data_IF_935246258055
#
_entry.id   IF_935246258055
#
_cell.length_a   1.000
_cell.length_b   1.000
_cell.length_c   1.000
_cell.angle_alpha   90.00
_cell.angle_beta   90.00
_cell.angle_gamma   90.00
#
_symmetry.space_group_name_H-M   'P 1'
#
loop_
_entity.id
_entity.type
_entity.pdbx_description
1 polymer ?
#
# COMPACT_ATOMS: atom_id res chain seq x y z
N UNK A 1 -12.37 -21.24 10.71
CA UNK A 1 -13.54 -20.10 10.54
C UNK A 1 -14.09 -19.56 9.16
N UNK A 2 -15.71 -20.21 9.47
CA UNK A 2 -15.99 -19.93 7.90
C UNK A 2 -16.30 -17.84 7.73
N UNK A 3 -16.77 -18.22 6.41
CA UNK A 3 -16.72 -16.58 5.82
C UNK A 3 -18.02 -15.99 6.85
N UNK A 4 -19.09 -16.99 7.01
CA UNK A 4 -19.99 -16.16 7.28
C UNK A 4 -19.68 -15.70 9.04
N UNK A 5 -19.34 -16.24 9.65
CA UNK A 5 -18.66 -16.31 10.84
C UNK A 5 -17.62 -14.79 11.28
N UNK A 6 -16.95 -15.16 10.17
CA UNK A 6 -15.63 -13.75 9.97
C UNK A 6 -16.58 -12.41 9.77
N UNK A 7 -17.75 -12.60 8.77
CA UNK A 7 -18.41 -11.37 8.68
C UNK A 7 -19.01 -10.62 9.83
N UNK A 8 -19.99 -11.99 10.37
CA UNK A 8 -20.51 -11.51 11.79
C UNK A 8 -19.71 -10.87 13.18
N UNK A 9 -18.34 -11.79 12.95
CA UNK A 9 -17.62 -11.38 13.90
C UNK A 9 -17.24 -9.52 13.16
N UNK A 10 -17.12 -9.11 12.27
CA UNK A 10 -16.51 -7.92 11.38
C UNK A 10 -17.74 -6.78 11.63
N UNK A 11 -19.20 -7.23 11.06
CA UNK A 11 -20.49 -6.52 11.52
C UNK A 11 -20.44 -6.00 12.93
N UNK A 12 -20.04 -6.92 13.98
CA UNK A 12 -20.13 -6.63 15.46
C UNK A 12 -19.05 -5.56 15.58
N UNK A 13 -17.65 -5.69 15.67
CA UNK A 13 -16.95 -4.68 15.53
C UNK A 13 -16.66 -3.20 15.05
N UNK A 14 -18.08 -3.32 14.27
CA UNK A 14 -17.95 -1.45 13.27
C UNK A 14 -18.41 -0.65 14.41
N UNK A 15 -18.15 0.70 13.53
CA UNK A 15 -18.35 1.52 14.76
C UNK A 15 -18.41 2.82 13.42
N UNK A 16 -19.58 3.19 14.46
CA UNK A 16 -20.21 4.84 13.41
C UNK A 16 -19.15 5.92 13.44
N UNK A 17 -18.70 6.41 14.56
CA UNK A 17 -17.69 6.69 14.32
C UNK A 17 -16.34 6.73 13.25
N UNK A 18 -15.86 5.53 13.04
CA UNK A 18 -14.76 4.70 12.51
C UNK A 18 -15.36 5.38 11.15
N UNK A 19 -16.41 4.72 10.50
CA UNK A 19 -17.12 4.55 9.68
C UNK A 19 -17.37 6.38 9.18
N UNK A 20 -17.56 7.19 9.50
CA UNK A 20 -17.64 8.44 9.62
C UNK A 20 -16.36 9.03 9.29
N UNK A 21 -15.23 8.34 9.89
CA UNK A 21 -13.63 8.66 9.51
C UNK A 21 -12.73 8.28 7.72
N UNK A 22 -13.63 6.83 7.70
CA UNK A 22 -13.22 6.49 6.82
C UNK A 22 -14.05 6.46 5.42
N UNK A 23 -14.83 7.62 5.61
CA UNK A 23 -15.78 7.87 4.55
C UNK A 23 -15.11 8.96 4.08
N UNK A 24 -15.00 10.26 5.76
CA UNK A 24 -14.33 11.57 5.30
C UNK A 24 -12.95 11.35 3.96
N UNK A 25 -12.19 10.64 4.35
CA UNK A 25 -11.22 9.27 4.45
C UNK A 25 -11.48 9.30 2.33
N UNK A 26 -12.58 8.93 2.12
CA UNK A 26 -12.87 8.52 0.96
C UNK A 26 -13.31 6.99 0.74
N UNK A 27 -13.70 6.08 1.69
CA UNK A 27 -14.08 4.89 1.72
C UNK A 27 -15.62 5.05 0.86
N UNK A 28 -15.84 3.67 0.40
CA UNK A 28 -17.15 3.50 -0.55
C UNK A 28 -17.67 2.41 0.06
N UNK A 29 -18.98 2.51 0.18
CA UNK A 29 -20.10 1.35 0.61
C UNK A 29 -19.67 0.00 -0.25
N UNK A 30 -19.87 -1.12 0.28
CA UNK A 30 -20.14 -1.44 1.66
C UNK A 30 -19.01 -1.30 2.58
N UNK A 31 -19.09 -1.14 3.91
CA UNK A 31 -18.52 -1.54 5.13
C UNK A 31 -18.83 -1.20 6.61
N UNK A 32 -18.31 -1.59 7.60
CA UNK A 32 -18.99 -1.57 9.09
C UNK A 32 -18.40 -0.54 9.87
N UNK A 33 -16.91 -0.59 9.32
CA UNK A 33 -16.01 0.45 10.09
C UNK A 33 -15.27 0.11 11.10
N UNK A 34 -14.27 -0.86 10.82
CA UNK A 34 -14.18 -1.86 12.04
C UNK A 34 -12.52 -0.64 12.43
N UNK A 35 -11.97 -1.19 13.50
CA UNK A 35 -10.52 -0.79 13.67
C UNK A 35 -9.68 -1.71 13.41
N UNK A 36 -8.43 -0.93 12.58
CA UNK A 36 -7.89 -2.16 12.34
C UNK A 36 -6.98 -2.65 13.30
N UNK A 37 -6.82 -2.25 14.61
CA UNK A 37 -6.31 -2.79 15.90
C UNK A 37 -7.12 -4.22 16.08
N UNK A 38 -8.13 -3.86 16.38
CA UNK A 38 -9.35 -4.96 16.34
C UNK A 38 -8.99 -6.14 15.75
N UNK A 39 -8.78 -5.56 14.25
CA UNK A 39 -8.50 -7.04 13.81
C UNK A 39 -7.58 -8.11 13.58
N UNK A 40 -6.74 -7.74 14.87
CA UNK A 40 -6.04 -8.45 15.42
C UNK A 40 -6.21 -9.57 16.22
N UNK A 41 -7.31 -9.69 16.58
CA UNK A 41 -8.26 -10.27 17.60
C UNK A 41 -9.12 -12.00 16.31
N UNK A 42 -9.53 -11.30 15.29
CA UNK A 42 -9.79 -12.36 14.79
C UNK A 42 -8.26 -13.11 13.31
N UNK A 43 -7.54 -12.28 13.27
CA UNK A 43 -5.99 -12.52 12.72
C UNK A 43 -5.46 -13.39 13.82
N UNK A 44 -5.26 -13.77 14.96
CA UNK A 44 -4.67 -14.51 15.70
C UNK A 44 -5.73 -15.84 16.09
N UNK A 45 -7.20 -15.99 15.60
CA UNK A 45 -7.31 -17.11 15.59
C UNK A 45 -7.87 -17.56 14.48
N UNK A 46 -7.57 -17.19 13.20
CA UNK A 46 -7.68 -17.92 11.66
C UNK A 46 -6.02 -17.73 11.31
N UNK A 47 -5.25 -17.22 11.74
CA UNK A 47 -3.86 -16.87 11.11
C UNK A 47 -3.57 -17.10 9.70
N UNK A 48 -3.07 -17.67 8.69
CA UNK A 48 -2.85 -17.60 7.27
C UNK A 48 -4.04 -18.29 6.87
N UNK A 49 -5.20 -17.83 6.00
CA UNK A 49 -5.94 -18.86 5.35
C UNK A 49 -6.30 -18.26 3.57
N UNK A 50 -5.67 -19.02 2.96
CA UNK A 50 -5.65 -18.79 1.37
C UNK A 50 -7.45 -18.41 0.96
N UNK A 51 -7.89 -19.61 0.82
CA UNK A 51 -9.04 -19.73 0.77
C UNK A 51 -10.00 -18.54 0.87
N UNK A 52 -10.27 -18.60 2.67
CA UNK A 52 -10.64 -17.72 3.19
C UNK A 52 -10.90 -16.40 2.88
N UNK A 53 -8.95 -15.88 2.35
CA UNK A 53 -8.62 -14.53 2.04
C UNK A 53 -9.49 -14.32 0.73
N UNK A 54 -9.64 -14.98 -0.18
CA UNK A 54 -10.17 -15.12 -1.48
C UNK A 54 -11.38 -14.82 -1.01
N UNK A 55 -12.36 -15.10 -0.84
CA UNK A 55 -13.86 -14.98 -0.21
C UNK A 55 -13.89 -13.83 0.49
N UNK A 56 -13.12 -13.62 1.36
CA UNK A 56 -13.18 -12.52 2.42
C UNK A 56 -13.23 -11.06 1.28
N UNK A 57 -12.17 -11.06 0.55
CA UNK A 57 -11.60 -10.11 -0.69
C UNK A 57 -12.85 -9.65 -1.50
N UNK A 58 -13.88 -10.98 -2.20
CA UNK A 58 -14.76 -10.77 -2.67
C UNK A 58 -16.61 -10.47 -2.36
N UNK A 59 -16.49 -10.68 -0.86
CA UNK A 59 -17.22 -9.92 -0.44
C UNK A 59 -17.77 -8.42 -0.93
N UNK A 60 -16.52 -7.35 -1.45
CA UNK A 60 -16.68 -6.20 -1.57
C UNK A 60 -16.79 -4.99 -0.79
N UNK A 61 -16.46 -5.55 0.70
CA UNK A 61 -16.74 -5.20 1.84
C UNK A 61 -14.83 -4.85 2.64
N UNK A 62 -15.04 -3.19 2.52
CA UNK A 62 -13.73 -2.63 2.70
C UNK A 62 -13.38 -3.20 4.13
N UNK A 63 -13.79 -3.79 5.26
CA UNK A 63 -13.34 -4.40 6.46
C UNK A 63 -12.85 -5.88 5.82
N UNK A 64 -13.79 -6.35 5.71
CA UNK A 64 -13.39 -7.73 4.82
C UNK A 64 -12.30 -7.37 3.98
N UNK A 65 -12.20 -7.09 3.17
CA UNK A 65 -11.14 -6.94 1.78
C UNK A 65 -9.62 -6.60 2.85
N UNK A 66 -9.48 -5.56 4.06
CA UNK A 66 -8.46 -5.28 4.29
C UNK A 66 -7.71 -6.47 5.43
N UNK A 67 -9.61 -7.38 5.92
CA UNK A 67 -8.69 -8.31 6.85
C UNK A 67 -8.24 -9.44 5.88
N UNK A 68 -9.12 -9.54 4.65
CA UNK A 68 -7.83 -10.58 3.44
C UNK A 68 -6.72 -10.72 3.49
N UNK A 69 -6.11 -9.34 2.96
CA UNK A 69 -4.95 -9.10 3.25
C UNK A 69 -3.76 -9.14 4.36
N UNK A 70 -4.37 -9.13 5.59
CA UNK A 70 -3.80 -9.83 6.82
C UNK A 70 -3.39 -11.47 7.07
N UNK A 71 -4.64 -12.01 6.25
CA UNK A 71 -4.23 -13.59 6.68
C UNK A 71 -4.16 -13.96 5.16
N UNK A 72 -4.05 -13.68 4.28
CA UNK A 72 -3.39 -13.74 2.86
C UNK A 72 -2.16 -14.83 3.04
N UNK A 73 -1.95 -15.91 2.26
CA UNK A 73 -1.03 -16.74 1.84
C UNK A 73 -0.21 -15.98 0.68
N UNK A 74 0.60 -15.30 0.60
CA UNK A 74 1.30 -14.81 -0.06
C UNK A 74 2.32 -15.87 -1.09
N UNK A 75 2.07 -16.69 -0.61
CA UNK A 75 3.28 -18.35 -1.25
C UNK A 75 2.07 -18.86 -1.97
N UNK A 76 1.27 -18.77 -1.29
CA UNK A 76 -0.31 -19.24 -2.80
C UNK A 76 -1.04 -18.77 -3.66
N UNK A 77 -0.88 -17.11 -3.44
CA UNK A 77 -1.54 -16.53 -4.26
C UNK A 77 -1.25 -16.67 -5.63
N UNK A 78 -1.56 -16.43 -6.70
CA UNK A 78 -1.71 -16.63 -7.95
C UNK A 78 -1.16 -14.92 -8.52
N UNK A 79 -0.92 -14.79 -9.70
CA UNK A 79 -0.69 -13.60 -10.44
C UNK A 79 -2.26 -13.32 -11.39
N UNK A 80 -2.91 -14.73 -11.16
CA UNK A 80 -4.43 -13.79 -11.43
C UNK A 80 -5.59 -13.46 -10.37
N UNK A 81 -5.09 -14.33 -8.73
CA UNK A 81 -5.99 -13.61 -7.87
C UNK A 81 -5.61 -12.20 -7.40
N UNK A 82 -4.20 -11.69 -7.75
CA UNK A 82 -3.55 -10.28 -7.34
C UNK A 82 -4.02 -9.17 -8.84
N UNK A 83 -4.23 -9.48 -9.75
CA UNK A 83 -4.99 -9.18 -11.05
C UNK A 83 -6.46 -8.71 -10.84
N UNK A 84 -6.81 -9.45 -10.21
CA UNK A 84 -8.85 -9.79 -9.66
C UNK A 84 -8.48 -8.21 -8.28
N UNK A 85 -7.64 -8.70 -7.30
CA UNK A 85 -7.71 -8.18 -6.27
C UNK A 85 -7.64 -6.38 -6.37
N UNK A 86 -6.29 -6.40 -7.63
CA UNK A 86 -6.32 -5.03 -7.94
C UNK A 86 -7.74 -4.09 -8.63
N UNK A 87 -7.91 -4.64 -8.90
CA UNK A 87 -9.34 -4.50 -9.79
C UNK A 87 -10.63 -4.14 -8.86
N UNK A 88 -10.44 -5.24 -8.24
CA UNK A 88 -11.60 -5.44 -7.05
C UNK A 88 -11.28 -4.11 -5.87
N UNK A 89 -10.23 -3.96 -5.77
CA UNK A 89 -10.13 -2.92 -4.51
C UNK A 89 -10.99 -1.65 -4.44
N UNK A 90 -11.23 -1.15 -3.37
CA UNK A 90 -12.90 -0.52 -2.92
C UNK A 90 -12.35 0.75 -3.23
N UNK A 91 -11.34 0.95 -2.29
CA UNK A 91 -10.66 2.62 -2.12
C UNK A 91 -9.33 2.38 -1.70
N UNK A 92 -8.61 3.59 -1.12
CA UNK A 92 -7.13 3.67 -1.58
C UNK A 92 -6.19 2.84 -0.19
N UNK A 93 -7.17 2.45 0.99
CA UNK A 93 -7.11 1.54 2.16
C UNK A 93 -6.42 0.13 1.40
N UNK A 94 -7.44 -0.69 0.55
CA UNK A 94 -6.96 -1.88 -0.21
C UNK A 94 -5.84 -1.24 -1.43
N UNK A 95 -5.91 -0.86 -2.20
CA UNK A 95 -5.24 -0.19 -3.31
C UNK A 95 -3.89 0.21 -2.63
N UNK A 96 -3.49 0.36 -1.43
CA UNK A 96 -2.34 1.36 -1.01
C UNK A 96 -2.04 0.18 -0.17
N UNK A 97 -2.54 -0.84 0.35
CA UNK A 97 -1.89 -1.61 1.35
C UNK A 97 -2.10 -2.48 1.75
N UNK A 98 -3.55 -3.19 1.37
CA UNK A 98 -3.80 -4.63 1.28
C UNK A 98 -3.47 -5.27 0.33
N UNK A 99 -3.57 -4.74 -1.10
CA UNK A 99 -3.23 -5.30 -2.51
C UNK A 99 -1.83 -5.38 -2.51
N UNK A 100 -0.96 -3.83 -2.36
CA UNK A 100 -0.09 -4.13 -2.61
C UNK A 100 1.01 -4.56 -1.58
N UNK A 101 0.51 -5.17 -0.38
CA UNK A 101 1.06 -6.02 0.82
C UNK A 101 1.35 -7.76 -0.20
N UNK A 102 0.61 -7.75 -0.27
CA UNK A 102 0.66 -9.14 -0.19
C UNK A 102 1.00 -9.52 -2.01
N UNK A 103 0.62 -8.23 -2.70
CA UNK A 103 1.42 -8.57 -4.13
C UNK A 103 3.02 -8.64 -3.99
N UNK A 104 3.59 -7.57 -2.83
CA UNK A 104 5.29 -7.26 -2.87
C UNK A 104 5.31 -8.81 -1.54
N UNK A 105 4.84 -9.21 -1.13
CA UNK A 105 5.51 -10.06 -0.21
C UNK A 105 5.24 -11.77 -1.23
N UNK A 106 4.59 -11.74 -1.84
CA UNK A 106 4.47 -12.70 -2.92
C UNK A 106 5.86 -12.77 -4.30
N UNK A 107 6.13 -13.92 -5.05
CA UNK A 107 7.11 -13.80 -5.76
C UNK A 107 6.53 -12.81 -7.09
N UNK A 108 5.42 -12.22 -7.33
CA UNK A 108 4.71 -11.43 -8.58
C UNK A 108 4.90 -9.74 -8.07
N UNK A 109 5.01 -9.67 -7.18
CA UNK A 109 5.55 -8.18 -7.15
C UNK A 109 6.22 -7.01 -7.51
N UNK A 110 7.19 -7.50 -8.07
CA UNK A 110 8.28 -6.81 -8.56
C UNK A 110 7.37 -6.65 -10.53
N UNK A 111 7.34 -7.80 -10.80
CA UNK A 111 6.58 -7.58 -12.48
C UNK A 111 5.55 -7.10 -12.16
N UNK A 112 4.43 -6.75 -11.39
CA UNK A 112 3.11 -6.42 -11.09
C UNK A 112 2.90 -5.28 -10.94
N UNK A 113 4.45 -4.58 -9.71
CA UNK A 113 4.48 -3.40 -9.35
C UNK A 113 4.08 -2.77 -11.20
N UNK A 114 5.66 -3.12 -11.61
CA UNK A 114 6.09 -1.90 -12.77
C UNK A 114 4.80 -2.47 -14.05
N UNK A 115 3.97 -3.55 -14.04
CA UNK A 115 3.10 -3.84 -14.72
C UNK A 115 2.08 -2.23 -14.36
N UNK A 116 1.50 -2.36 -13.50
CA UNK A 116 0.26 -1.38 -12.71
C UNK A 116 0.80 -0.19 -12.54
N UNK A 117 1.66 0.89 -12.73
CA UNK A 117 2.18 2.02 -12.51
C UNK A 117 2.28 2.53 -14.24
N UNK A 118 1.98 1.35 -14.83
CA UNK A 118 1.58 2.00 -16.64
C UNK A 118 0.13 1.93 -16.74
N UNK A 119 -0.83 1.46 -15.82
CA UNK A 119 -2.20 2.23 -15.77
C UNK A 119 -2.35 3.33 -15.84
N UNK A 120 -3.80 3.49 -16.58
CA UNK A 120 -4.23 4.59 -16.72
C UNK A 120 -5.45 5.01 -15.35
N UNK A 121 -5.72 3.89 -14.81
CA UNK A 121 -6.40 3.94 -13.95
C UNK A 121 -5.95 4.28 -12.23
N UNK A 122 -6.43 5.75 -11.83
CA UNK A 122 -5.32 5.93 -10.66
C UNK A 122 -5.25 5.11 -9.45
N UNK A 123 -6.39 3.62 -9.45
CA UNK A 123 -6.60 3.05 -8.34
C UNK A 123 -5.42 1.83 -8.51
N UNK A 124 -5.28 1.41 -9.99
CA UNK A 124 -4.22 0.83 -10.64
C UNK A 124 -2.68 1.08 -10.23
N UNK A 125 -2.93 2.14 -10.86
CA UNK A 125 -1.43 2.83 -10.68
C UNK A 125 -0.44 3.26 -9.22
N UNK A 126 -1.89 3.37 -8.96
CA UNK A 126 -1.31 3.54 -6.87
C UNK A 126 -0.74 2.42 -6.60
N UNK A 127 -1.58 1.55 -6.53
CA UNK A 127 -1.34 -0.09 -5.99
C UNK A 127 0.05 -0.43 -6.54
N UNK A 128 0.36 -0.07 -7.62
CA UNK A 128 1.82 -0.16 -8.66
C UNK A 128 3.19 0.54 -8.18
N UNK A 129 2.93 1.70 -7.63
CA UNK A 129 3.72 2.21 -6.86
C UNK A 129 4.27 2.42 -4.97
N UNK A 130 2.67 1.70 -4.87
CA UNK A 130 3.14 1.12 -3.18
C UNK A 130 3.32 -0.77 -3.61
N UNK A 131 3.37 -1.35 -4.29
CA UNK A 131 4.08 -2.15 -4.36
C UNK A 131 5.65 -2.43 -4.65
N UNK A 132 5.89 -1.49 -5.57
CA UNK A 132 7.23 -0.97 -5.44
C UNK A 132 7.80 -0.70 -4.01
N UNK A 133 7.42 0.26 -3.66
CA UNK A 133 7.38 1.17 -2.55
C UNK A 133 7.61 -0.11 -1.32
N UNK A 134 6.83 -1.24 -1.14
CA UNK A 134 7.06 -2.30 -0.12
C UNK A 134 8.17 -2.97 -0.24
N UNK A 135 8.16 -3.63 -1.92
CA UNK A 135 9.84 -3.97 -2.42
C UNK A 135 10.84 -3.32 -2.09
N UNK A 136 11.23 -2.04 -1.49
CA UNK A 136 12.16 -1.22 -1.48
C UNK A 136 12.14 -1.56 0.53
N UNK A 137 10.72 -1.72 0.89
CA UNK A 137 11.04 -1.95 2.74
C UNK A 137 11.19 -3.48 3.22
N UNK A 138 10.91 -4.33 2.37
CA UNK A 138 10.90 -5.71 2.87
C UNK A 138 11.96 -6.63 2.17
N UNK A 139 12.15 -6.33 0.80
CA UNK A 139 13.29 -6.93 0.10
C UNK A 139 15.17 -6.64 0.41
N UNK A 140 15.76 -7.28 0.60
CA UNK A 140 17.58 -7.45 0.10
C UNK A 140 17.80 -6.92 -0.32
N UNK A 141 18.46 -5.55 -0.48
CA UNK A 141 19.06 -4.88 -1.93
C UNK A 141 19.40 -5.44 -2.98
N UNK A 142 20.19 -6.44 -2.68
CA UNK A 142 20.30 -7.91 -3.63
C UNK A 142 19.91 -8.16 -4.64
N UNK A 143 18.17 -8.38 -4.45
CA UNK A 143 17.16 -8.42 -4.64
C UNK A 143 16.29 -7.64 -5.63
N UNK A 144 17.06 -6.06 -5.84
CA UNK A 144 16.11 -4.77 -6.15
C UNK A 144 17.11 -4.47 -7.36
N UNK A 145 16.08 -4.22 -8.62
CA UNK A 145 16.69 -3.46 -9.75
C UNK A 145 16.80 -2.01 -9.23
N UNK A 146 17.91 -1.47 -8.53
CA UNK A 146 18.27 -0.46 -8.22
C UNK A 146 18.36 0.64 -9.32
N UNK A 147 18.64 0.49 -10.66
CA UNK A 147 19.09 1.02 -12.18
C UNK A 147 17.52 1.45 -12.45
N UNK A 148 16.23 0.26 -12.33
CA UNK A 148 15.20 0.29 -12.72
C UNK A 148 14.92 1.24 -12.11
N UNK A 149 15.00 1.21 -10.56
CA UNK A 149 14.29 2.43 -9.34
C UNK A 149 14.99 3.92 -9.60
N UNK A 150 16.15 3.63 -9.88
CA UNK A 150 16.91 5.68 -10.45
C UNK A 150 15.78 5.93 -11.64
N UNK A 151 15.77 5.34 -12.68
CA UNK A 151 14.86 5.18 -13.63
C UNK A 151 13.59 5.91 -13.22
N UNK A 152 13.22 5.02 -12.55
CA UNK A 152 11.74 5.31 -11.67
C UNK A 152 11.71 6.75 -11.19
N UNK A 153 12.88 7.00 -10.33
CA UNK A 153 13.09 8.28 -9.60
C UNK A 153 13.33 9.63 -10.46
N UNK A 154 13.11 9.46 -11.51
CA UNK A 154 13.63 10.37 -12.64
C UNK A 154 12.57 10.73 -13.80
N UNK A 155 11.62 9.53 -13.53
CA UNK A 155 9.89 9.49 -14.00
C UNK A 155 9.13 10.83 -12.94
N UNK A 156 9.42 9.90 -11.81
CA UNK A 156 8.54 10.63 -10.81
C UNK A 156 8.99 12.48 -10.87
N UNK A 157 10.50 12.67 -10.97
CA UNK A 157 10.67 14.09 -10.68
C UNK A 157 10.27 15.01 -11.85
N UNK A 158 9.95 14.20 -13.38
CA UNK A 158 9.47 14.97 -14.25
C UNK A 158 7.73 14.80 -14.49
N UNK A 159 6.97 13.76 -13.52
CA UNK A 159 5.90 13.72 -14.01
C UNK A 159 4.77 13.93 -12.62
N UNK A 160 4.89 14.02 -11.62
CA UNK A 160 4.64 13.56 -10.03
C UNK A 160 3.30 14.66 -10.34
N UNK A 161 3.68 16.12 -10.82
CA UNK A 161 2.91 17.17 -10.87
C UNK A 161 1.57 16.78 -11.47
N UNK A 162 1.52 16.63 -12.54
CA UNK A 162 0.60 16.24 -13.29
C UNK A 162 -0.02 14.68 -13.05
N UNK A 163 0.24 13.57 -12.71
CA UNK A 163 -0.09 12.27 -12.01
C UNK A 163 -1.63 12.85 -11.18
N UNK A 164 -2.09 11.60 -11.58
CA UNK A 164 -3.55 11.41 -11.06
C UNK A 164 -3.38 11.42 -9.27
N UNK A 165 -4.37 11.43 -8.71
CA UNK A 165 -4.53 12.22 -7.12
C UNK A 165 -4.04 11.51 -6.57
N UNK A 166 -4.47 9.73 -6.42
CA UNK A 166 -3.80 8.90 -5.54
C UNK A 166 -2.39 8.73 -5.69
N UNK A 167 -1.98 8.12 -7.14
CA UNK A 167 -1.15 8.28 -7.89
C UNK A 167 -0.30 8.92 -7.42
N UNK A 168 -0.47 10.41 -7.37
CA UNK A 168 0.65 11.65 -6.78
C UNK A 168 1.54 11.22 -5.07
N UNK A 169 0.35 10.72 -4.41
CA UNK A 169 0.58 10.43 -3.09
C UNK A 169 1.29 9.31 -2.78
N UNK A 170 1.26 7.76 -3.93
CA UNK A 170 2.01 7.02 -3.61
C UNK A 170 3.31 6.73 -4.50
N UNK A 171 3.54 7.40 -5.58
CA UNK A 171 4.88 8.33 -5.91
C UNK A 171 5.71 9.03 -5.41
N UNK A 172 5.66 10.08 -4.10
CA UNK A 172 5.77 10.49 -3.34
C UNK A 172 6.29 9.31 -2.10
N UNK A 173 5.74 8.27 -2.03
CA UNK A 173 5.51 7.20 -1.39
C UNK A 173 7.30 6.12 -1.40
N UNK A 174 7.00 6.39 -2.45
CA UNK A 174 8.19 5.36 -3.00
C UNK A 174 9.61 6.64 -3.50
N UNK A 175 9.29 7.79 -3.50
CA UNK A 175 11.01 8.41 -3.55
C UNK A 175 11.43 8.56 -1.93
N UNK A 176 10.43 8.60 -0.88
CA UNK A 176 10.70 8.48 0.34
C UNK A 176 11.11 6.79 1.04
N UNK A 177 10.26 6.10 0.01
CA UNK A 177 10.73 4.45 0.36
C UNK A 177 11.90 4.03 -0.47
N UNK A 178 12.33 4.30 -1.64
CA UNK A 178 13.88 4.51 -2.31
C UNK A 178 14.72 5.04 -1.26
N UNK A 179 14.80 5.91 -0.79
CA UNK A 179 15.73 7.36 -0.52
C UNK A 179 16.20 6.76 0.94
N UNK A 180 15.26 5.99 1.72
CA UNK A 180 15.12 5.37 3.22
C UNK A 180 15.69 4.18 2.99
N UNK A 181 15.41 3.36 2.41
CA UNK A 181 15.49 1.46 2.64
C UNK A 181 16.17 0.94 1.48
N UNK A 182 16.85 1.56 0.66
CA UNK A 182 17.03 1.10 -0.52
C UNK A 182 18.80 1.55 -0.58
N UNK A 183 20.05 0.75 0.10
CA UNK A 183 21.12 0.86 -0.14
C UNK A 183 21.70 2.03 -1.91
N UNK A 184 22.62 2.95 -0.97
CA UNK A 184 22.72 3.44 -2.57
C UNK A 184 21.85 4.68 -3.38
N UNK A 185 20.53 4.75 -2.63
CA UNK A 185 19.49 5.20 -3.31
C UNK A 185 19.18 6.59 -2.34
N UNK A 186 19.52 7.32 -1.41
CA UNK A 186 19.52 8.00 -0.78
C UNK A 186 19.73 9.28 -1.30
N UNK A 187 20.82 9.91 -1.95
CA UNK A 187 21.02 10.61 -2.44
C UNK A 187 20.36 11.15 -3.62
N UNK A 188 20.22 10.19 -4.94
CA UNK A 188 19.04 10.12 -5.98
C UNK A 188 17.38 10.49 -5.86
N UNK A 189 17.21 9.96 -4.53
CA UNK A 189 15.76 10.22 -4.05
C UNK A 189 16.01 11.20 -3.30
N UNK A 190 16.72 12.11 -2.59
CA UNK A 190 16.78 13.03 -1.90
C UNK A 190 16.48 14.78 -2.87
N UNK A 191 17.72 13.87 -4.14
CA UNK A 191 17.86 14.86 -4.96
C UNK A 191 15.85 15.24 -5.87
N UNK A 192 16.05 14.38 -6.30
CA UNK A 192 14.30 13.95 -6.73
C UNK A 192 13.13 14.70 -6.01
N UNK A 193 13.36 14.62 -4.31
CA UNK A 193 12.53 14.94 -3.70
C UNK A 193 12.22 16.54 -2.93
N UNK A 194 13.78 17.12 -3.66
CA UNK A 194 13.97 18.65 -3.21
C UNK A 194 13.44 19.49 -4.63
N UNK A 195 13.59 18.38 -5.28
CA UNK A 195 13.04 19.25 -7.17
C UNK A 195 11.38 19.31 -7.21
N UNK A 196 10.98 17.77 -6.92
CA UNK A 196 9.16 17.54 -6.80
C UNK A 196 8.69 18.59 -5.45
N UNK A 197 9.38 18.80 -4.47
CA UNK A 197 8.70 19.81 -3.04
C UNK A 197 7.49 19.53 -2.83
N UNK A 198 6.43 20.21 -2.59
CA UNK A 198 5.40 19.97 -1.90
C UNK A 198 4.13 18.99 -3.21
N UNK A 199 3.80 17.86 -2.40
CA UNK A 199 2.98 17.75 -3.81
C UNK A 199 1.61 17.35 -2.77
N UNK A 200 0.59 18.51 -3.91
CA UNK A 200 -0.66 18.36 -3.56
C UNK A 200 -1.64 17.13 -3.87
N UNK A 201 -2.36 16.88 -2.80
CA UNK A 201 -3.02 15.49 -2.84
C UNK A 201 -4.93 15.38 -2.35
N UNK A 202 -5.75 15.68 -2.97
CA UNK A 202 -6.80 15.41 -1.98
C UNK A 202 -6.58 14.40 -1.12
N UNK A 203 -6.94 14.69 0.17
CA UNK A 203 -7.13 13.46 1.24
C UNK A 203 -8.36 13.35 1.80
N UNK A 204 -9.08 13.63 1.25
CA UNK A 204 -10.81 13.93 1.39
C UNK A 204 -11.02 15.17 2.47
N UNK A 205 -11.87 14.69 3.57
CA UNK A 205 -12.24 15.58 4.70
C UNK A 205 -11.93 15.73 5.49
N UNK A 206 -10.34 16.00 5.49
CA UNK A 206 -9.69 15.80 6.87
C UNK A 206 -8.35 16.39 7.12
N UNK A 207 -7.88 16.53 8.22
CA UNK A 207 -7.36 17.75 8.34
C UNK A 207 -5.40 16.59 7.65
N UNK A 208 -5.45 15.23 7.37
CA UNK A 208 -3.65 15.36 6.73
C UNK A 208 -3.49 15.43 5.77
N UNK A 209 -2.06 15.66 6.20
CA UNK A 209 -0.91 16.45 5.28
C UNK A 209 -0.18 15.45 4.49
N UNK A 210 0.31 15.68 3.19
CA UNK A 210 1.11 14.69 2.22
C UNK A 210 2.54 15.34 2.97
N UNK A 211 3.52 14.24 3.16
CA UNK A 211 4.63 14.15 3.58
C UNK A 211 5.54 15.08 2.42
N UNK A 212 6.74 16.08 3.14
CA UNK A 212 7.34 16.42 1.75
C UNK A 212 8.36 15.43 2.30
N UNK A 213 9.31 14.91 1.14
CA UNK A 213 9.52 14.01 1.12
C UNK A 213 11.16 13.86 1.77
N UNK A 214 11.84 15.47 1.37
CA UNK A 214 13.09 15.57 1.31
C UNK A 214 13.11 15.59 2.60
N UNK A 215 12.53 16.27 3.87
CA UNK A 215 12.27 16.40 5.00
C UNK A 215 12.05 15.32 5.52
N UNK A 216 11.36 14.42 5.29
CA UNK A 216 11.26 12.94 5.53
C UNK A 216 12.28 12.49 5.34
N UNK A 217 13.51 12.17 4.30
CA UNK A 217 14.51 11.70 4.59
C UNK A 217 15.89 12.22 5.22
N UNK A 218 15.69 13.61 5.17
CA UNK A 218 16.79 14.41 5.95
C UNK A 218 16.28 13.83 8.00
N UNK A 219 14.93 13.85 8.15
CA UNK A 219 14.78 13.05 9.37
C UNK A 219 14.98 11.56 9.54
N UNK A 220 15.12 10.82 8.53
CA UNK A 220 15.41 9.31 8.31
C UNK A 220 17.05 9.14 8.64
N UNK A 221 18.01 10.29 7.45
CA UNK A 221 19.20 9.79 7.60
C UNK A 221 20.18 10.43 9.23
N UNK A 222 19.14 11.61 9.86
CA UNK A 222 19.81 11.89 11.23
C UNK A 222 19.43 11.31 11.98
N UNK A 223 17.84 10.12 12.31
CA UNK A 223 17.62 9.26 12.83
C UNK A 223 18.56 7.87 12.85
N UNK A 224 19.72 7.97 12.13
CA UNK A 224 20.22 6.81 11.52
C UNK A 224 19.28 5.38 11.36
N UNK A 225 18.07 5.63 10.52
CA UNK A 225 17.24 4.80 10.19
C UNK A 225 17.35 4.34 8.70
N UNK A 226 18.23 4.59 7.71
CA UNK A 226 18.31 4.47 6.88
C UNK A 226 18.88 3.10 6.38
N UNK A 227 18.35 2.56 5.25
CA UNK A 227 18.80 0.97 4.87
C UNK A 227 18.26 0.06 5.60
N UNK A 228 16.93 0.49 6.83
CA UNK A 228 16.44 -0.79 7.93
C UNK A 228 14.98 -1.00 7.12
N UNK A 229 15.25 -2.46 7.05
CA UNK A 229 13.87 -2.84 6.35
C UNK A 229 13.01 -3.66 7.65
N UNK A 230 11.71 -3.75 6.75
CA UNK A 230 10.65 -4.45 7.75
C UNK A 230 10.95 -6.20 7.61
N UNK A 231 9.99 -6.43 8.33
CA UNK A 231 10.13 -7.73 8.18
C UNK A 231 9.21 -8.71 7.07
N UNK A 232 7.95 -7.32 7.28
CA UNK A 232 6.70 -7.74 6.20
C UNK A 232 6.19 -6.27 5.69
N UNK A 233 5.38 -6.13 4.62
CA UNK A 233 4.98 -5.39 4.01
C UNK A 233 3.83 -4.90 4.90
N UNK A 234 3.08 -5.66 5.24
CA UNK A 234 1.71 -5.90 5.81
C UNK A 234 1.99 -5.49 7.48
N UNK A 235 0.55 -4.99 8.29
CA UNK A 235 0.86 -4.05 9.39
C UNK A 235 1.24 -5.35 10.48
#
# INVERSE_FOLDING_TARGET
MKLEAVMDELTSMGSEQIKKIYLNHGAKEPFFGVKVGDMKTIVKKIKKNHELSLELFDTGNSDAQYLAGLIADEKKISKKELQHWVKKASWYMINEYTVPWIAAESKFGYELGLEWIQSEEDSVCSSGWNTLSSLCTIKPDVELDKKEFKKLLKFIEKNIHSAQNRTRYTMNGFVMACGQCVEGLYDDAFQVAKKIGEVKVDLGKTACKVPLADQYLEKMKSSNYLGKKKKQARC
#
